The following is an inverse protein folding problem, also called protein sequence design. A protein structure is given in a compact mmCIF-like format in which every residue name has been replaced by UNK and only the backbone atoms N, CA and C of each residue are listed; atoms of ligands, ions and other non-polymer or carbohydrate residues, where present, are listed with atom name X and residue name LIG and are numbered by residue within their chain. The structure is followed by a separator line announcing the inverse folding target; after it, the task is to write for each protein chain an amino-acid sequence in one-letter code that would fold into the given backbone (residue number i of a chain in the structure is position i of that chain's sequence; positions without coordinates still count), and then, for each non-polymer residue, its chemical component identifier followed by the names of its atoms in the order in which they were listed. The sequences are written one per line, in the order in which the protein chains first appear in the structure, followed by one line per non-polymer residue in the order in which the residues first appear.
data_IF_311404614809
#
_entry.id   IF_311404614809
#
_cell.length_a   1.000
_cell.length_b   1.000
_cell.length_c   1.000
_cell.angle_alpha   90.00
_cell.angle_beta   90.00
_cell.angle_gamma   90.00
#
_symmetry.space_group_name_H-M   'P 1'
#
loop_
_entity.id
_entity.type
_entity.pdbx_description
1 polymer ?
2 water ?
#
# COMPACT_ATOMS: atom_id res chain seq x y z
N UNK A 1 -4.30 18.09 11.46
CA UNK A 1 -3.28 19.09 11.25
C UNK A 1 -2.02 18.51 10.65
N UNK A 2 -1.20 19.35 9.99
CA UNK A 2 0.03 18.94 9.32
C UNK A 2 0.95 18.15 10.25
N UNK A 4 0.11 16.23 12.96
CA UNK A 4 -0.43 14.90 13.16
C UNK A 4 -0.22 14.01 11.94
N UNK A 5 -0.35 14.62 10.75
CA UNK A 5 -0.13 13.90 9.51
C UNK A 5 1.33 13.47 9.37
N UNK A 6 2.26 14.38 9.65
CA UNK A 6 3.68 14.08 9.57
C UNK A 6 4.07 12.95 10.52
N UNK A 7 3.52 12.97 11.73
CA UNK A 7 3.78 11.93 12.70
C UNK A 7 3.24 10.58 12.21
N UNK A 8 2.01 10.60 11.73
CA UNK A 8 1.39 9.39 11.16
C UNK A 8 2.19 8.81 10.01
N UNK A 9 2.58 9.66 9.06
CA UNK A 9 3.38 9.21 7.92
C UNK A 9 4.68 8.58 8.40
N UNK A 10 5.29 9.19 9.41
CA UNK A 10 6.53 8.69 9.97
C UNK A 10 6.37 7.29 10.57
N UNK A 11 5.25 7.07 11.25
CA UNK A 11 4.95 5.76 11.82
C UNK A 11 4.73 4.73 10.72
N UNK A 12 4.13 5.16 9.61
CA UNK A 12 3.84 4.27 8.49
C UNK A 12 5.11 3.86 7.77
N UNK A 13 5.98 4.84 7.53
CA UNK A 13 7.28 4.59 6.91
C UNK A 13 8.07 3.55 7.69
N UNK A 14 7.93 3.61 9.01
CA UNK A 14 8.60 2.66 9.90
C UNK A 14 8.09 1.24 9.67
N UNK A 15 6.78 1.10 9.45
CA UNK A 15 6.19 -0.19 9.20
C UNK A 15 6.60 -0.73 7.83
N UNK A 16 6.63 0.15 6.84
CA UNK A 16 7.12 -0.19 5.51
C UNK A 16 8.57 -0.69 5.56
N UNK A 17 9.38 -0.03 6.39
CA UNK A 17 10.79 -0.42 6.54
C UNK A 17 10.95 -1.83 7.10
N UNK A 18 9.94 -2.29 7.86
CA UNK A 18 9.99 -3.61 8.48
C UNK A 18 9.35 -4.68 7.61
N UNK A 19 8.73 -4.28 6.50
CA UNK A 19 8.09 -5.24 5.59
C UNK A 19 9.07 -6.30 5.12
N UNK A 20 8.66 -7.56 5.20
CA UNK A 20 9.53 -8.66 4.82
C UNK A 20 9.21 -9.20 3.43
N UNK A 21 7.93 -9.47 3.18
CA UNK A 21 7.52 -10.15 1.96
C UNK A 21 6.69 -9.29 1.00
N UNK A 22 5.70 -8.57 1.53
CA UNK A 22 4.74 -7.92 0.65
C UNK A 22 4.11 -6.65 1.19
N UNK A 23 3.82 -5.74 0.26
CA UNK A 23 3.08 -4.53 0.57
C UNK A 23 1.98 -4.37 -0.47
N UNK A 24 0.73 -4.39 -0.01
CA UNK A 24 -0.41 -4.11 -0.89
C UNK A 24 -1.04 -2.79 -0.48
N UNK A 25 -1.07 -1.85 -1.42
CA UNK A 25 -1.52 -0.50 -1.12
C UNK A 25 -2.71 -0.06 -2.00
N UNK A 26 -3.82 0.25 -1.36
CA UNK A 26 -4.99 0.80 -2.04
C UNK A 26 -5.17 2.25 -1.62
N UNK A 27 -4.95 3.17 -2.55
CA UNK A 27 -4.95 4.58 -2.21
C UNK A 27 -5.54 5.42 -3.34
N UNK A 28 -6.33 6.43 -2.98
CA UNK A 28 -7.00 7.26 -3.98
C UNK A 28 -6.01 8.21 -4.64
N UNK A 29 -5.17 8.84 -3.85
CA UNK A 29 -4.10 9.67 -4.36
C UNK A 29 -2.82 9.47 -3.54
N UNK A 30 -1.68 9.42 -4.22
CA UNK A 30 -0.41 9.14 -3.59
C UNK A 30 0.51 10.33 -3.82
N UNK A 31 0.61 11.22 -2.83
CA UNK A 31 1.40 12.43 -2.97
C UNK A 31 2.59 12.50 -2.01
N UNK A 32 2.66 11.55 -1.09
CA UNK A 32 3.73 11.57 -0.10
C UNK A 32 5.06 11.06 -0.64
N UNK A 33 6.03 11.98 -0.74
CA UNK A 33 7.36 11.64 -1.19
C UNK A 33 8.03 10.70 -0.20
N UNK A 34 7.73 10.91 1.07
CA UNK A 34 8.32 10.11 2.16
C UNK A 34 7.80 8.68 2.12
N UNK A 35 6.51 8.52 1.93
CA UNK A 35 5.89 7.21 1.83
C UNK A 35 6.40 6.47 0.61
N UNK A 36 6.48 7.18 -0.51
CA UNK A 36 6.94 6.59 -1.76
C UNK A 36 8.37 6.06 -1.65
N UNK A 37 9.25 6.86 -1.10
CA UNK A 37 10.65 6.48 -0.97
C UNK A 37 10.83 5.27 -0.05
N UNK A 38 10.00 5.17 0.98
CA UNK A 38 10.03 4.02 1.86
C UNK A 38 9.65 2.78 1.06
N UNK A 39 8.62 2.92 0.24
CA UNK A 39 8.17 1.84 -0.62
C UNK A 39 9.23 1.47 -1.65
N UNK A 40 9.90 2.50 -2.18
CA UNK A 40 11.01 2.29 -3.10
C UNK A 40 12.11 1.46 -2.46
N UNK A 41 12.40 1.75 -1.19
CA UNK A 41 13.44 1.02 -0.47
C UNK A 41 13.03 -0.43 -0.20
N UNK A 42 11.74 -0.62 0.08
CA UNK A 42 11.21 -1.97 0.26
C UNK A 42 11.37 -2.78 -1.02
N UNK A 43 11.07 -2.13 -2.15
CA UNK A 43 11.24 -2.75 -3.46
C UNK A 43 12.68 -3.20 -3.66
N UNK A 44 13.63 -2.36 -3.24
CA UNK A 44 15.05 -2.67 -3.38
C UNK A 44 15.48 -3.76 -2.41
N UNK A 45 14.65 -4.01 -1.41
CA UNK A 45 14.93 -4.99 -0.37
C UNK A 45 14.38 -6.36 -0.77
N UNK A 46 13.57 -6.39 -1.82
CA UNK A 46 13.01 -7.63 -2.33
C UNK A 46 11.54 -7.81 -2.00
N UNK A 47 10.94 -6.77 -1.44
CA UNK A 47 9.52 -6.81 -1.08
C UNK A 47 8.65 -6.70 -2.34
N UNK A 48 7.62 -7.54 -2.41
CA UNK A 48 6.67 -7.50 -3.53
C UNK A 48 5.57 -6.48 -3.25
N UNK A 49 5.42 -5.53 -4.17
CA UNK A 49 4.48 -4.42 -3.96
C UNK A 49 3.41 -4.36 -5.04
N UNK A 50 2.16 -4.15 -4.62
CA UNK A 50 1.08 -3.91 -5.56
C UNK A 50 0.32 -2.65 -5.16
N UNK A 51 -0.15 -1.91 -6.16
CA UNK A 51 -0.84 -0.65 -5.90
C UNK A 51 -2.17 -0.56 -6.66
N UNK A 52 -3.23 -0.25 -5.93
CA UNK A 52 -4.52 0.05 -6.53
C UNK A 52 -4.87 1.52 -6.30
N UNK A 53 -5.19 2.23 -7.37
CA UNK A 53 -5.43 3.66 -7.25
C UNK A 53 -6.47 4.19 -8.22
N UNK A 54 -6.65 5.50 -8.22
CA UNK A 54 -7.65 6.14 -9.05
C UNK A 54 -7.06 6.73 -10.32
N UNK A 55 -7.72 6.50 -11.45
CA UNK A 55 -7.23 6.94 -12.74
C UNK A 55 -7.14 8.45 -12.91
N UNK A 56 -8.08 9.17 -12.30
CA UNK A 56 -8.11 10.63 -12.39
C UNK A 56 -6.93 11.25 -11.65
N UNK A 58 -3.79 9.75 -10.95
CA UNK A 58 -2.44 9.26 -11.21
C UNK A 58 -1.60 10.24 -12.03
N UNK A 59 -2.27 11.14 -12.73
CA UNK A 59 -1.58 12.15 -13.52
C UNK A 59 -1.72 13.54 -12.89
N UNK A 60 -2.13 13.56 -11.64
CA UNK A 60 -2.23 14.81 -10.90
C UNK A 60 -0.83 15.27 -10.48
N UNK A 61 -0.68 16.56 -10.23
CA UNK A 61 0.59 17.11 -9.81
C UNK A 61 1.01 16.54 -8.47
N UNK A 62 2.28 16.17 -8.35
CA UNK A 62 2.79 15.62 -7.11
C UNK A 62 2.40 14.18 -6.87
N UNK A 63 1.77 13.54 -7.86
CA UNK A 63 1.44 12.13 -7.77
C UNK A 63 2.71 11.30 -7.93
N UNK A 64 3.02 10.49 -6.93
CA UNK A 64 4.27 9.73 -6.94
C UNK A 64 4.11 8.35 -7.54
N UNK A 65 2.88 8.01 -7.92
CA UNK A 65 2.58 6.72 -8.53
C UNK A 65 3.34 6.52 -9.83
N UNK A 66 3.53 7.61 -10.56
CA UNK A 66 4.27 7.62 -11.81
C UNK A 66 5.66 6.97 -11.69
N UNK A 68 6.88 5.08 -9.20
CA UNK A 68 6.84 3.72 -8.66
C UNK A 68 6.51 2.71 -9.74
N UNK A 69 5.60 3.08 -10.63
CA UNK A 69 5.23 2.21 -11.75
C UNK A 69 6.41 2.05 -12.72
N UNK A 70 7.26 3.07 -12.78
CA UNK A 70 8.44 3.04 -13.63
C UNK A 70 9.47 2.07 -13.09
N UNK A 71 9.38 1.76 -11.80
CA UNK A 71 10.33 0.86 -11.16
C UNK A 71 9.85 -0.59 -11.21
N UNK A 72 8.67 -0.80 -11.77
CA UNK A 72 8.16 -2.14 -11.94
C UNK A 72 6.99 -2.48 -11.03
N UNK A 73 6.60 -1.54 -10.18
CA UNK A 73 5.46 -1.75 -9.30
C UNK A 73 4.17 -1.78 -10.11
N UNK A 74 3.44 -2.91 -10.06
CA UNK A 74 2.18 -3.05 -10.79
C UNK A 74 1.11 -2.13 -10.21
N UNK A 75 0.50 -1.33 -11.08
CA UNK A 75 -0.52 -0.39 -10.66
C UNK A 75 -1.82 -0.69 -11.41
N UNK A 76 -2.84 -1.12 -10.66
CA UNK A 76 -4.13 -1.38 -11.26
C UNK A 76 -5.16 -0.30 -10.90
N UNK A 77 -5.97 0.05 -11.90
CA UNK A 77 -6.88 1.20 -11.82
C UNK A 77 -8.22 0.85 -12.45
N UNK A 78 -9.32 1.12 -11.74
CA UNK A 78 -10.68 0.74 -12.11
C UNK A 78 -11.21 1.41 -13.38
N UNK A 79 -10.99 2.72 -13.51
CA UNK A 79 -11.44 3.48 -14.66
C UNK A 79 -12.96 3.45 -14.81
N UNK A 80 -13.65 4.40 -14.18
CA UNK A 80 -13.06 5.46 -13.38
C UNK A 80 -13.97 5.77 -12.19
N UNK A 83 -14.63 5.36 -5.79
CA UNK A 83 -14.92 5.74 -4.42
C UNK A 83 -14.53 4.64 -3.43
N UNK A 85 -14.09 3.87 0.96
CA UNK A 85 -14.47 4.34 2.28
C UNK A 85 -13.23 4.75 3.08
N UNK A 86 -12.10 4.18 2.69
CA UNK A 86 -10.81 4.49 3.29
C UNK A 86 -9.68 3.98 2.41
N UNK A 87 -8.53 4.63 2.50
CA UNK A 87 -7.32 4.12 1.86
C UNK A 87 -6.62 3.19 2.84
N UNK A 88 -5.95 2.16 2.33
CA UNK A 88 -5.31 1.21 3.22
C UNK A 88 -4.04 0.56 2.67
N UNK A 89 -3.21 0.09 3.58
CA UNK A 89 -1.97 -0.56 3.23
C UNK A 89 -1.82 -1.84 4.03
N UNK A 90 -1.63 -2.96 3.35
CA UNK A 90 -1.42 -4.22 4.05
C UNK A 90 0.02 -4.71 3.87
N UNK A 91 0.73 -4.78 4.98
CA UNK A 91 2.10 -5.25 4.99
C UNK A 91 2.14 -6.69 5.47
N UNK A 92 2.73 -7.58 4.66
CA UNK A 92 2.87 -8.99 5.01
C UNK A 92 1.56 -9.66 5.45
N UNK A 93 0.49 -9.43 4.70
CA UNK A 93 -0.77 -10.12 4.94
C UNK A 93 -0.55 -11.61 4.87
N UNK A 94 -1.17 -12.35 5.81
CA UNK A 94 -0.96 -13.80 5.92
C UNK A 94 -1.20 -14.54 4.60
N UNK A 95 -2.39 -14.36 4.05
CA UNK A 95 -2.76 -14.99 2.78
C UNK A 95 -1.78 -14.64 1.66
N UNK A 96 -1.38 -13.38 1.59
CA UNK A 96 -0.46 -12.92 0.54
C UNK A 96 0.93 -13.53 0.68
N UNK A 97 1.42 -13.59 1.92
CA UNK A 97 2.73 -14.19 2.18
C UNK A 97 2.72 -15.68 1.82
N UNK A 98 1.67 -16.38 2.23
CA UNK A 98 1.52 -17.80 1.90
C UNK A 98 1.44 -17.98 0.39
N UNK A 99 0.81 -17.02 -0.29
CA UNK A 99 0.73 -17.03 -1.74
C UNK A 99 2.11 -16.92 -2.36
N UNK A 100 2.86 -15.91 -1.94
CA UNK A 100 4.23 -15.68 -2.40
C UNK A 100 5.10 -16.91 -2.12
N UNK A 101 4.86 -17.52 -0.97
CA UNK A 101 5.62 -18.69 -0.54
C UNK A 101 5.45 -19.84 -1.52
N UNK A 102 4.24 -20.02 -2.04
CA UNK A 102 3.98 -21.11 -2.98
C UNK A 102 4.57 -20.85 -4.35
N UNK A 103 4.50 -19.60 -4.80
CA UNK A 103 4.99 -19.24 -6.13
C UNK A 103 6.52 -19.15 -6.18
N UNK A 104 7.16 -19.23 -5.03
CA UNK A 104 8.61 -19.06 -4.95
C UNK A 104 9.31 -20.18 -4.17
N UNK A 105 8.51 -21.04 -3.54
CA UNK A 105 9.01 -22.17 -2.73
C UNK A 105 9.79 -21.72 -1.48
N UNK A 110 11.21 -16.97 6.68
CA UNK A 110 11.50 -15.87 7.59
C UNK A 110 10.22 -15.37 8.23
N UNK A 111 10.25 -15.16 9.55
CA UNK A 111 9.06 -14.74 10.30
C UNK A 111 8.58 -13.34 9.94
N UNK A 112 7.28 -13.11 10.09
CA UNK A 112 6.68 -11.81 9.83
C UNK A 112 5.34 -11.74 10.55
N UNK A 113 4.73 -10.56 10.52
CA UNK A 113 3.42 -10.38 11.12
C UNK A 113 2.63 -9.31 10.37
N UNK A 114 1.37 -9.63 10.06
CA UNK A 114 0.55 -8.74 9.25
C UNK A 114 0.29 -7.40 9.94
N UNK A 115 0.41 -6.34 9.17
CA UNK A 115 0.07 -5.01 9.64
C UNK A 115 -0.80 -4.31 8.62
N UNK A 116 -1.92 -3.76 9.07
CA UNK A 116 -2.75 -2.95 8.20
C UNK A 116 -2.78 -1.50 8.66
N UNK A 117 -2.46 -0.59 7.75
CA UNK A 117 -2.61 0.83 8.02
C UNK A 117 -3.78 1.33 7.20
N UNK A 118 -4.72 2.01 7.84
CA UNK A 118 -5.83 2.62 7.12
C UNK A 118 -5.94 4.10 7.45
N UNK A 119 -6.45 4.87 6.50
CA UNK A 119 -6.63 6.30 6.70
C UNK A 119 -7.81 6.79 5.89
N UNK A 120 -8.24 8.02 6.15
CA UNK A 120 -9.32 8.63 5.39
C UNK A 120 -8.86 8.87 3.98
N UNK A 121 -9.79 8.79 3.03
CA UNK A 121 -9.47 9.06 1.64
C UNK A 121 -9.30 10.56 1.43
N UNK A 122 -8.14 10.97 0.96
CA UNK A 122 -7.96 12.35 0.59
C UNK A 122 -8.09 12.53 -0.92
N UNK A 123 -8.97 13.42 -1.33
CA UNK A 123 -9.22 13.65 -2.75
C UNK A 123 -8.24 14.67 -3.32
N UNK A 124 -7.34 15.15 -2.45
CA UNK A 124 -6.28 16.07 -2.84
C UNK A 124 -5.31 16.26 -1.68
N UNK A 130 2.70 14.37 2.41
CA UNK A 130 1.52 13.54 2.19
C UNK A 130 0.48 13.70 3.28
N UNK A 131 -0.76 13.38 2.95
CA UNK A 131 -1.88 13.58 3.87
C UNK A 131 -2.36 12.28 4.49
N UNK A 132 -2.17 12.14 5.81
CA UNK A 132 -2.53 10.93 6.52
C UNK A 132 -3.12 11.19 7.90
N UNK A 133 -4.32 11.75 7.94
CA UNK A 133 -5.05 11.89 9.19
C UNK A 133 -6.02 10.73 9.36
N UNK A 134 -6.63 10.63 10.54
CA UNK A 134 -7.51 9.51 10.88
C UNK A 134 -6.81 8.17 10.70
N UNK A 135 -5.50 8.16 10.91
CA UNK A 135 -4.70 6.97 10.68
C UNK A 135 -4.87 5.93 11.77
N UNK A 136 -5.01 4.68 11.35
CA UNK A 136 -5.04 3.54 12.26
C UNK A 136 -3.99 2.55 11.83
N UNK A 137 -3.20 2.07 12.79
CA UNK A 137 -2.22 1.03 12.52
C UNK A 137 -2.45 -0.15 13.46
N UNK A 138 -2.76 -1.31 12.90
CA UNK A 138 -3.10 -2.47 13.73
C UNK A 138 -2.63 -3.80 13.17
N UNK A 139 -2.46 -4.76 14.08
CA UNK A 139 -2.01 -6.10 13.70
C UNK A 139 -3.08 -7.14 14.04
N UNK A 140 -4.27 -6.68 14.38
CA UNK A 140 -5.39 -7.58 14.64
C UNK A 140 -5.67 -8.43 13.40
N UNK A 141 -5.42 -9.72 13.51
CA UNK A 141 -5.40 -10.61 12.33
C UNK A 141 -6.75 -10.73 11.64
N UNK A 142 -7.83 -10.51 12.39
CA UNK A 142 -9.17 -10.53 11.80
C UNK A 142 -9.32 -9.34 10.83
N UNK A 143 -8.82 -8.19 11.26
CA UNK A 143 -8.86 -6.99 10.43
C UNK A 143 -7.93 -7.09 9.23
N UNK A 144 -6.70 -7.55 9.47
CA UNK A 144 -5.72 -7.68 8.40
C UNK A 144 -6.21 -8.65 7.34
N UNK A 145 -6.99 -9.64 7.78
CA UNK A 145 -7.53 -10.63 6.85
C UNK A 145 -8.57 -10.01 5.92
N UNK A 146 -9.54 -9.30 6.49
CA UNK A 146 -10.60 -8.67 5.71
C UNK A 146 -10.03 -7.68 4.70
N UNK A 147 -9.08 -6.86 5.14
CA UNK A 147 -8.44 -5.91 4.24
C UNK A 147 -7.65 -6.61 3.14
N UNK A 148 -6.86 -7.61 3.51
CA UNK A 148 -6.08 -8.35 2.52
C UNK A 148 -6.99 -9.05 1.53
N UNK A 149 -8.03 -9.71 2.03
CA UNK A 149 -9.01 -10.36 1.18
C UNK A 149 -9.68 -9.35 0.26
N UNK A 150 -9.95 -8.16 0.79
CA UNK A 150 -10.58 -7.09 0.01
C UNK A 150 -9.66 -6.61 -1.11
N UNK A 151 -8.35 -6.58 -0.82
CA UNK A 151 -7.37 -6.18 -1.83
C UNK A 151 -7.28 -7.22 -2.95
N UNK A 152 -7.23 -8.49 -2.57
CA UNK A 152 -7.18 -9.58 -3.54
C UNK A 152 -8.37 -9.48 -4.50
N UNK A 153 -9.53 -9.15 -3.94
CA UNK A 153 -10.74 -9.02 -4.73
C UNK A 153 -10.66 -7.86 -5.72
N UNK A 155 -7.99 -6.38 -6.79
CA UNK A 155 -6.91 -6.65 -7.73
C UNK A 155 -7.41 -7.50 -8.90
N UNK A 156 -8.29 -8.45 -8.60
CA UNK A 156 -8.86 -9.32 -9.63
C UNK A 156 -10.10 -8.69 -10.26
N UNK A 157 -10.60 -7.62 -9.64
CA UNK A 157 -11.79 -6.91 -10.10
C UNK A 157 -13.02 -7.81 -10.14
N UNK A 165 -10.49 -2.90 -15.91
CA UNK A 165 -9.45 -2.53 -14.94
C UNK A 165 -8.12 -2.29 -15.64
N UNK A 166 -7.69 -1.04 -15.69
CA UNK A 166 -6.45 -0.68 -16.36
C UNK A 166 -5.24 -0.98 -15.51
N UNK A 167 -4.32 -1.78 -16.04
CA UNK A 167 -3.02 -1.96 -15.42
C UNK A 167 -2.00 -1.13 -16.20
N UNK A 168 -1.52 -0.06 -15.57
CA UNK A 168 -0.64 0.90 -16.23
C UNK A 168 0.63 0.28 -16.79
N UNK A 169 0.87 0.52 -18.08
CA UNK A 169 2.05 -0.01 -18.76
C UNK A 169 3.32 0.68 -18.27
#
# INVERSE_FOLDING_TARGET
GPXGSLRNVAKIVEQIDRAVYSIDLAIYTFTSLFLADSIKRALQRGVIIRIISDGEXVYSKGSQISXLAQLGVPVRVPITTNLXHNKFCIIDGFERVEEIRLLRKLKFXRPCYSIVISGSVNWTALGLGGNWENCIITADDKLTATFQAEFQRXWRAFAKTEGSQIQLK
#
